data_IF_929457903173
#
_entry.id   IF_929457903173
#
_cell.length_a   1.000
_cell.length_b   1.000
_cell.length_c   1.000
_cell.angle_alpha   90.00
_cell.angle_beta   90.00
_cell.angle_gamma   90.00
#
_symmetry.space_group_name_H-M   'P 1'
#
loop_
_entity.id
_entity.type
_entity.pdbx_description
1 polymer ?
#
# COMPACT_ATOMS: atom_id res chain seq x y z
N UNK A 1 6.42 21.94 -10.08
CA UNK A 1 5.02 20.89 -10.05
C UNK A 1 5.71 20.04 -9.08
N UNK A 2 4.69 19.18 -8.83
CA UNK A 2 4.61 17.70 -7.47
C UNK A 2 4.88 16.46 -8.44
N UNK A 3 6.25 15.80 -8.02
CA UNK A 3 6.24 14.66 -8.65
C UNK A 3 5.60 13.96 -7.80
N UNK A 4 4.55 12.64 -8.75
CA UNK A 4 3.80 11.71 -8.20
C UNK A 4 4.22 10.47 -8.85
N UNK A 5 3.62 9.68 -7.96
CA UNK A 5 3.89 8.15 -8.68
C UNK A 5 2.28 7.48 -8.50
N UNK A 6 2.11 7.11 -8.98
CA UNK A 6 0.74 6.04 -9.49
C UNK A 6 1.39 4.63 -9.67
N UNK A 7 0.89 3.96 -8.47
CA UNK A 7 1.15 2.23 -7.98
C UNK A 7 0.06 1.54 -8.90
N UNK A 8 0.13 1.19 -9.71
CA UNK A 8 -0.58 0.09 -10.45
C UNK A 8 -0.93 -1.26 -9.84
N UNK A 9 -2.04 -2.12 -9.48
CA UNK A 9 -1.82 -3.40 -8.80
C UNK A 9 -3.34 -3.52 -9.20
N UNK A 10 -2.96 -5.52 -9.52
CA UNK A 10 -4.34 -6.05 -10.40
C UNK A 10 -4.63 -6.81 -9.08
N UNK A 11 -6.03 -6.79 -9.51
CA UNK A 11 -7.16 -7.43 -7.75
C UNK A 11 -8.09 -8.08 -8.62
N UNK A 12 -8.05 -9.41 -7.76
CA UNK A 12 -9.32 -10.28 -7.99
C UNK A 12 -10.83 -10.07 -7.60
N UNK A 13 -10.86 -9.14 -6.87
CA UNK A 13 -12.43 -8.45 -6.35
C UNK A 13 -12.01 -7.32 -5.92
N UNK A 14 -12.38 -6.22 -6.99
CA UNK A 14 -12.42 -4.49 -6.47
C UNK A 14 -12.86 -3.87 -5.29
N UNK A 15 -14.64 -4.15 -5.09
CA UNK A 15 -15.08 -3.88 -4.33
C UNK A 15 -13.68 -4.41 -2.54
N UNK A 16 -14.06 -5.58 -2.60
CA UNK A 16 -12.82 -6.21 -1.39
C UNK A 16 -11.51 -5.37 -1.40
N UNK A 17 -11.17 -4.63 -2.43
CA UNK A 17 -9.58 -4.22 -2.64
C UNK A 17 -10.02 -2.43 -1.60
N UNK A 18 -10.59 -2.42 -2.67
CA UNK A 18 -11.41 -0.56 -2.02
C UNK A 18 -11.42 -0.54 -0.77
N UNK A 19 -12.67 -1.50 -0.24
CA UNK A 19 -12.46 -1.02 1.08
C UNK A 19 -11.46 -1.64 2.23
N UNK A 20 -10.72 -2.67 2.01
CA UNK A 20 -9.12 -3.30 2.01
C UNK A 20 -8.21 -1.43 2.03
N UNK A 21 -8.14 -0.78 1.15
CA UNK A 21 -7.26 0.85 1.42
C UNK A 21 -8.02 1.76 2.03
N UNK A 22 -8.96 1.46 1.78
CA UNK A 22 -10.06 2.70 2.41
C UNK A 22 -9.64 2.67 4.19
N UNK A 23 -9.73 1.34 4.24
CA UNK A 23 -9.32 0.81 5.96
C UNK A 23 -7.67 1.02 6.61
N UNK A 24 -6.83 0.87 5.18
CA UNK A 24 -5.46 1.71 5.77
C UNK A 24 -5.20 3.08 5.77
N UNK A 25 -6.36 3.95 5.61
CA UNK A 25 -6.14 5.41 5.07
C UNK A 25 -6.19 6.05 4.11
N UNK A 26 -5.98 5.06 3.09
CA UNK A 26 -6.65 5.93 1.48
C UNK A 26 -7.75 6.74 1.85
N UNK A 27 -8.14 7.05 0.60
CA UNK A 27 -8.83 7.78 0.23
C UNK A 27 -9.65 7.66 -0.89
N UNK A 28 -10.80 7.01 -1.54
CA UNK A 28 -10.99 7.03 -3.55
C UNK A 28 -11.45 8.53 -4.03
N UNK A 29 -11.04 8.18 -4.74
CA UNK A 29 -11.16 9.58 -5.95
C UNK A 29 -12.37 8.84 -6.77
N UNK A 30 -13.53 9.29 -6.71
CA UNK A 30 -14.60 8.05 -7.38
C UNK A 30 -14.89 9.08 -9.01
N UNK A 31 -14.25 10.52 -9.43
CA UNK A 31 -14.16 11.05 -10.22
C UNK A 31 -13.11 10.06 -11.00
N UNK A 32 -12.17 9.78 -11.22
CA UNK A 32 -10.52 8.52 -11.79
C UNK A 32 -11.26 7.22 -11.05
N UNK A 33 -12.75 6.68 -10.70
CA UNK A 33 -12.81 5.80 -10.33
C UNK A 33 -13.87 4.94 -11.54
N UNK A 34 -14.21 3.68 -11.66
CA UNK A 34 -15.51 3.01 -12.17
C UNK A 34 -15.29 1.57 -11.89
N UNK A 35 -16.10 0.96 -12.55
CA UNK A 35 -16.20 -0.48 -12.36
C UNK A 35 -15.02 -1.47 -12.42
N UNK A 36 -14.04 -1.13 -12.92
CA UNK A 36 -12.66 -1.49 -13.11
C UNK A 36 -11.21 -1.19 -13.00
N UNK A 37 -12.07 -0.02 -12.58
CA UNK A 37 -10.64 0.37 -11.59
C UNK A 37 -11.01 1.79 -10.78
N UNK A 38 -9.53 2.05 -9.54
CA UNK A 38 -10.40 2.62 -8.10
C UNK A 38 -8.86 3.68 -8.15
N UNK A 39 -9.05 4.59 -8.59
CA UNK A 39 -7.97 5.46 -7.70
C UNK A 39 -7.99 5.73 -6.89
N UNK A 40 -6.81 5.23 -5.58
CA UNK A 40 -6.94 5.50 -3.96
C UNK A 40 -5.70 6.15 -3.90
N UNK A 41 -5.90 7.16 -3.36
CA UNK A 41 -5.36 8.23 -2.88
C UNK A 41 -4.49 8.27 -1.32
N UNK A 42 -3.48 8.06 -1.27
CA UNK A 42 -2.32 8.41 0.17
C UNK A 42 -2.47 10.01 0.11
N UNK A 43 -1.44 10.82 -0.77
CA UNK A 43 -1.28 12.05 -0.62
C UNK A 43 -1.43 12.89 -1.73
N UNK A 44 -1.09 13.74 -1.98
CA UNK A 44 -1.85 14.56 -3.16
C UNK A 44 -0.32 14.02 -4.32
N UNK A 45 0.48 13.17 -3.46
CA UNK A 45 1.67 12.80 -4.77
C UNK A 45 1.84 11.63 -4.72
N UNK A 46 0.63 10.52 -3.64
CA UNK A 46 1.17 9.10 -3.84
C UNK A 46 -0.10 8.43 -3.82
N UNK A 47 -0.50 7.37 -5.27
CA UNK A 47 -1.71 7.14 -5.68
C UNK A 47 -1.45 5.45 -5.66
N UNK A 48 -2.25 4.64 -5.33
CA UNK A 48 -2.50 3.15 -5.86
C UNK A 48 -4.08 3.14 -6.62
N UNK A 49 -3.67 2.58 -7.77
CA UNK A 49 -4.72 2.70 -8.56
C UNK A 49 -5.18 1.04 -8.99
N UNK A 50 -5.95 0.58 -8.35
CA UNK A 50 -6.39 -0.86 -8.39
C UNK A 50 -7.43 -1.19 -9.58
N UNK A 51 -6.85 -2.20 -10.15
CA UNK A 51 -7.55 -2.47 -10.99
C UNK A 51 -8.05 -4.10 -11.38
N UNK A 52 -8.87 -4.23 -11.62
CA UNK A 52 -9.39 -5.75 -12.10
C UNK A 52 -8.35 -6.03 -12.85
N UNK A 53 -8.62 -7.51 -12.94
CA UNK A 53 -7.64 -8.11 -14.17
C UNK A 53 -7.99 -7.57 -15.58
N UNK A 54 -8.90 -7.79 -15.92
CA UNK A 54 -9.25 -7.39 -17.40
C UNK A 54 -9.19 -5.96 -17.58
N UNK A 55 -9.09 -4.96 -16.49
CA UNK A 55 -8.83 -3.57 -17.05
C UNK A 55 -6.87 -3.95 -17.15
N UNK A 56 -6.30 -4.35 -16.10
CA UNK A 56 -4.80 -5.20 -15.88
C UNK A 56 -4.23 -5.09 -17.89
N UNK A 57 -5.02 -6.18 -17.96
CA UNK A 57 -4.53 -6.44 -19.45
C UNK A 57 -4.61 -5.98 -20.45
N UNK A 58 -5.53 -4.66 -20.16
CA UNK A 58 -5.91 -3.66 -21.80
C UNK A 58 -3.95 -2.85 -21.23
N UNK A 59 -3.70 -2.98 -20.55
CA UNK A 59 -2.14 -2.22 -20.41
C UNK A 59 -1.13 -2.79 -20.68
N UNK A 60 -1.35 -4.57 -20.26
CA UNK A 60 0.16 -5.31 -20.92
C UNK A 60 -0.36 -6.23 -20.57
N UNK A 61 0.16 -7.39 -21.08
CA UNK A 61 -0.01 -9.00 -21.48
C UNK A 61 0.70 -9.82 -20.93
N UNK A 62 1.53 -9.47 -20.13
CA UNK A 62 2.46 -9.95 -19.05
C UNK A 62 2.19 -10.96 -18.42
N UNK A 63 2.36 -12.34 -17.96
CA UNK A 63 1.45 -12.95 -17.29
C UNK A 63 1.63 -12.45 -15.40
N UNK A 64 0.98 -12.86 -14.81
CA UNK A 64 0.82 -12.63 -13.47
C UNK A 64 1.82 -13.67 -12.67
N UNK A 65 2.79 -12.71 -11.87
CA UNK A 65 3.92 -13.35 -10.77
C UNK A 65 2.47 -14.78 -10.37
N UNK A 66 3.22 -15.93 -10.14
CA UNK A 66 3.18 -16.93 -9.37
C UNK A 66 2.47 -16.70 -7.70
N UNK A 67 0.96 -17.05 -7.50
CA UNK A 67 1.21 -17.03 -6.13
C UNK A 67 2.25 -16.98 -4.90
N UNK A 68 1.84 -16.26 -3.60
CA UNK A 68 3.14 -16.37 -2.75
C UNK A 68 4.47 -15.47 -3.27
N UNK A 69 4.79 -15.31 -4.29
CA UNK A 69 6.00 -14.81 -4.83
C UNK A 69 5.58 -12.78 -4.80
N UNK A 70 6.55 -11.91 -4.55
CA UNK A 70 6.93 -10.46 -4.45
C UNK A 70 7.87 -10.13 -5.22
N UNK A 71 7.58 -9.23 -6.02
CA UNK A 71 9.06 -8.67 -7.15
C UNK A 71 8.90 -7.39 -6.22
N UNK A 72 8.39 -6.39 -5.49
CA UNK A 72 8.52 -5.12 -4.58
C UNK A 72 7.54 -5.67 -3.38
N UNK A 73 8.15 -4.45 -2.53
CA UNK A 73 7.28 -3.93 -1.06
C UNK A 73 7.30 -2.16 -1.21
N UNK A 74 6.00 -2.11 -0.77
CA UNK A 74 5.87 -0.62 -1.15
C UNK A 74 5.55 -0.20 0.55
N UNK A 75 6.17 0.54 0.98
CA UNK A 75 6.33 1.17 2.18
C UNK A 75 6.01 2.24 2.56
N UNK A 76 5.29 2.58 3.37
CA UNK A 76 4.35 3.87 3.63
C UNK A 76 5.22 4.09 5.53
N UNK A 77 5.67 5.20 5.39
CA UNK A 77 6.03 6.00 6.43
C UNK A 77 4.89 7.04 7.21
N UNK A 78 4.56 6.22 8.47
CA UNK A 78 3.52 7.00 9.58
C UNK A 78 4.25 7.95 10.65
N UNK A 79 3.37 8.10 11.31
CA UNK A 79 3.99 9.22 12.48
C UNK A 79 4.01 8.74 13.43
N UNK A 80 3.67 7.37 13.51
CA UNK A 80 3.89 7.01 15.47
C UNK A 80 3.60 5.35 15.00
N UNK A 81 4.03 4.75 16.25
CA UNK A 81 4.48 3.31 16.30
C UNK A 81 2.96 3.08 16.24
N UNK A 82 1.96 3.67 17.08
CA UNK A 82 0.65 3.38 17.20
C UNK A 82 -0.16 3.65 15.57
N UNK A 83 0.34 3.89 14.95
CA UNK A 83 -0.65 4.14 13.71
C UNK A 83 -0.04 2.73 12.72
N UNK A 84 1.12 2.60 12.88
CA UNK A 84 2.44 1.56 12.73
C UNK A 84 0.97 0.13 12.81
N UNK A 85 0.80 -0.23 14.09
CA UNK A 85 -0.11 -0.92 14.74
C UNK A 85 -1.78 -1.43 13.96
N UNK A 86 -2.14 0.31 13.91
CA UNK A 86 -3.46 0.11 13.67
C UNK A 86 -2.93 -0.22 12.17
N UNK A 87 -2.89 0.27 11.05
CA UNK A 87 -2.69 0.08 10.35
C UNK A 87 -2.20 -1.87 9.64
N UNK A 88 -1.35 -2.12 10.60
CA UNK A 88 -1.27 -3.97 10.57
C UNK A 88 -2.57 -5.00 11.05
N UNK A 89 -3.49 -3.95 11.65
CA UNK A 89 -4.41 -4.68 12.72
C UNK A 89 -5.68 -4.27 11.50
N UNK A 90 -6.09 -3.01 11.11
CA UNK A 90 -6.57 -3.05 10.16
C UNK A 90 -6.47 -3.43 8.10
N UNK A 91 -5.41 -4.17 8.10
CA UNK A 91 -5.10 -5.03 7.36
C UNK A 91 -5.96 -6.48 7.48
N UNK A 92 -5.39 -6.97 9.15
CA UNK A 92 -6.24 -8.27 9.11
C UNK A 92 -7.56 -8.10 8.83
N UNK A 93 -7.88 -6.96 9.27
CA UNK A 93 -9.86 -6.96 9.72
C UNK A 93 -10.84 -6.63 7.95
N UNK A 94 -10.03 -6.92 7.08
CA UNK A 94 -10.19 -6.46 5.88
C UNK A 94 -9.91 -7.13 4.49
N UNK A 95 -9.63 -8.76 5.33
CA UNK A 95 -9.12 -9.26 4.63
C UNK A 95 -7.97 -9.59 3.59
N UNK A 96 -7.07 -8.90 4.29
CA UNK A 96 -5.45 -8.91 4.33
C UNK A 96 -4.82 -10.04 5.00
N UNK A 97 -3.37 -9.46 5.21
CA UNK A 97 -2.74 -10.40 6.02
C UNK A 97 -1.66 -9.08 7.17
N UNK A 98 -1.60 -9.72 8.52
CA UNK A 98 -1.01 -9.07 9.49
C UNK A 98 0.66 -9.54 9.12
N UNK A 99 1.48 -8.94 10.16
CA UNK A 99 3.00 -9.73 10.05
C UNK A 99 3.30 -10.35 8.96
N UNK A 100 3.39 -9.97 7.86
CA UNK A 100 3.72 -11.37 7.16
C UNK A 100 5.43 -11.81 6.74
N UNK A 101 6.22 -10.57 7.64
CA UNK A 101 7.59 -11.17 7.99
C UNK A 101 7.48 -10.47 9.55
N UNK A 102 8.96 -10.74 9.82
CA UNK A 102 8.88 -10.44 11.43
C UNK A 102 8.92 -8.83 11.80
N UNK A 103 8.49 -8.55 12.89
CA UNK A 103 8.17 -7.05 13.12
C UNK A 103 9.67 -6.81 13.72
N UNK A 104 10.12 -6.00 12.77
CA UNK A 104 11.16 -4.87 13.00
C UNK A 104 11.42 -3.94 14.24
N UNK A 105 11.51 -3.89 15.50
CA UNK A 105 12.21 -3.21 16.21
C UNK A 105 13.72 -2.90 16.59
N UNK A 106 14.46 -1.37 15.74
CA UNK A 106 15.35 -1.05 16.06
C UNK A 106 15.35 -0.14 17.08
N UNK A 107 14.38 0.45 17.95
CA UNK A 107 14.59 1.91 18.82
C UNK A 107 14.29 2.81 17.89
N UNK A 108 14.95 3.18 17.32
CA UNK A 108 14.47 4.48 15.98
C UNK A 108 13.94 4.65 15.20
N UNK A 109 13.59 3.37 14.90
CA UNK A 109 12.80 2.53 13.70
C UNK A 109 11.77 1.55 14.31
N UNK A 110 10.42 1.45 13.60
CA UNK A 110 9.13 0.58 13.93
C UNK A 110 8.87 0.18 12.88
N UNK A 111 8.56 -0.98 12.72
CA UNK A 111 8.12 -1.94 11.13
C UNK A 111 7.71 -2.82 11.23
N UNK A 112 6.46 -2.96 10.45
CA UNK A 112 4.97 -4.10 10.82
C UNK A 112 4.99 -4.37 8.93
N UNK A 113 5.37 -5.17 8.24
CA UNK A 113 4.54 -5.76 6.85
C UNK A 113 3.31 -6.47 6.70
N UNK A 114 2.14 -6.10 5.67
CA UNK A 114 1.49 -6.35 5.76
C UNK A 114 1.07 -6.63 4.20
N UNK A 115 0.13 -7.69 3.67
CA UNK A 115 -0.28 -8.27 2.79
C UNK A 115 -1.84 -7.67 2.71
N UNK A 116 -2.12 -7.00 1.06
CA UNK A 116 -3.27 -6.87 1.10
C UNK A 116 -4.61 -8.23 0.59
N UNK A 117 -5.67 -7.92 -0.18
CA UNK A 117 -6.71 -9.20 -0.08
C UNK A 117 -5.58 -10.14 -1.52
N UNK A 118 -4.71 -9.72 -2.31
CA UNK A 118 -3.90 -10.32 -3.09
C UNK A 118 -2.86 -10.39 -3.12
N UNK A 119 -2.44 -10.42 -2.13
CA UNK A 119 -0.80 -10.57 -1.78
C UNK A 119 0.08 -9.82 -1.89
N UNK A 120 0.00 -8.32 -2.19
CA UNK A 120 0.71 -7.33 -2.59
C UNK A 120 1.27 -6.95 -1.30
N UNK A 121 2.52 -6.75 -1.22
CA UNK A 121 3.39 -6.68 -0.08
C UNK A 121 3.39 -5.24 0.29
N UNK A 122 2.92 -4.43 1.68
CA UNK A 122 2.82 -3.02 2.17
C UNK A 122 3.76 -3.18 3.05
N UNK A 123 4.51 -2.19 3.61
CA UNK A 123 5.33 -2.05 4.89
C UNK A 123 4.54 -0.72 5.09
N UNK A 124 4.86 -0.75 6.84
CA UNK A 124 4.02 0.62 7.54
C UNK A 124 5.52 0.51 8.75
N UNK A 125 5.98 1.74 8.51
CA UNK A 125 7.07 1.99 9.97
C UNK A 125 7.05 3.50 10.38
N UNK A 126 7.28 3.67 11.36
CA UNK A 126 7.56 4.48 12.20
C UNK A 126 9.21 5.14 12.15
N UNK A 127 9.66 6.27 11.96
CA UNK A 127 11.28 6.24 12.25
C UNK A 127 11.09 7.94 13.19
N UNK A 128 12.16 7.48 13.86
CA UNK A 128 12.31 8.80 14.78
C UNK A 128 12.86 9.47 14.06
N UNK A 129 11.88 11.38 13.93
CA UNK A 129 12.22 12.12 13.44
C UNK A 129 13.80 12.73 13.67
N UNK A 130 14.66 12.78 14.16
CA UNK A 130 15.56 12.79 14.74
C UNK A 130 17.38 11.86 14.40
N UNK A 131 16.56 10.85 13.64
CA UNK A 131 17.34 9.63 13.11
C UNK A 131 17.36 9.47 11.69
N UNK A 132 16.13 10.46 10.98
CA UNK A 132 16.31 10.52 9.82
C UNK A 132 17.22 11.48 8.51
N UNK A 133 18.11 11.17 8.24
CA UNK A 133 18.96 11.72 7.66
C UNK A 133 18.55 12.86 6.78
N UNK A 134 18.87 14.48 6.73
CA UNK A 134 18.60 15.33 6.04
C UNK A 134 18.74 15.32 5.24
N UNK A 135 18.07 15.70 4.01
CA UNK A 135 18.51 15.79 2.67
C UNK A 135 19.77 16.95 2.89
N UNK A 136 20.96 17.26 2.81
CA UNK A 136 21.03 19.04 2.18
C UNK A 136 20.75 19.97 1.28
N UNK A 137 20.02 21.03 1.95
CA UNK A 137 19.54 21.82 1.24
C UNK A 137 20.28 22.88 0.08
N UNK A 138 21.46 22.21 0.39
CA UNK A 138 22.81 23.12 -0.80
C UNK A 138 22.87 23.29 -2.34
#
# INVERSE_FOLDING_TARGET
MTKMIFVNLPVTDLKTSIAFYKALGFEQNPQFSDDTAACMVWSEAIYAMILTHAKWRTFTDRPFPPAGTSEVMLSLALDSRDAVDAMNAAALAHGGQADVNPVQELGFMYSRDLADPDGHLWGAFWMDPAAIPHADPG
#
